data_IF_609980203883
#
_entry.id   IF_609980203883
#
_cell.length_a   1.000
_cell.length_b   1.000
_cell.length_c   1.000
_cell.angle_alpha   90.00
_cell.angle_beta   90.00
_cell.angle_gamma   90.00
#
_symmetry.space_group_name_H-M   'P 1'
#
loop_
_entity.id
_entity.type
_entity.pdbx_description
1 polymer ?
#
# COMPACT_ATOMS: atom_id res chain seq x y z
N UNK A 1 11.47 8.36 -27.65
CA UNK A 1 11.28 7.09 -26.92
C UNK A 1 11.73 7.66 -25.61
N UNK A 2 10.93 7.39 -24.60
CA UNK A 2 10.54 7.38 -23.08
C UNK A 2 11.53 6.71 -22.19
N UNK A 3 12.50 7.06 -21.53
CA UNK A 3 13.25 6.30 -20.60
C UNK A 3 12.31 5.23 -20.15
N UNK A 4 12.39 4.11 -20.19
CA UNK A 4 11.88 3.02 -19.38
C UNK A 4 12.40 3.27 -18.03
N UNK A 5 13.39 3.87 -17.70
CA UNK A 5 14.28 4.21 -16.19
C UNK A 5 13.12 4.83 -15.42
N UNK A 6 12.08 5.97 -15.99
CA UNK A 6 11.51 6.36 -15.25
C UNK A 6 10.43 5.87 -14.13
N UNK A 7 11.32 6.04 -12.72
CA UNK A 7 10.71 5.62 -11.33
C UNK A 7 9.36 6.39 -11.64
N UNK A 8 8.04 6.35 -10.95
CA UNK A 8 6.54 6.98 -10.52
C UNK A 8 7.72 8.39 -9.87
N UNK A 9 6.95 8.93 -10.28
CA UNK A 9 7.12 10.49 -9.45
C UNK A 9 6.26 10.29 -8.90
N UNK A 10 7.24 9.69 -7.08
CA UNK A 10 6.31 9.97 -5.96
C UNK A 10 6.33 11.14 -5.51
N UNK A 11 6.77 12.26 -5.72
CA UNK A 11 6.41 13.53 -5.67
C UNK A 11 4.76 14.26 -6.18
N UNK A 12 5.32 14.07 -7.97
CA UNK A 12 3.74 13.98 -8.29
C UNK A 12 2.68 13.08 -7.41
N UNK A 13 3.18 11.61 -7.51
CA UNK A 13 1.93 11.22 -6.31
C UNK A 13 1.41 12.57 -5.14
N UNK A 14 2.57 12.41 -4.68
CA UNK A 14 2.05 13.31 -3.52
C UNK A 14 1.07 14.27 -3.65
N UNK A 15 1.50 15.17 -4.18
CA UNK A 15 0.76 16.46 -4.73
C UNK A 15 -0.44 16.24 -5.31
N UNK A 16 -0.89 15.08 -5.81
CA UNK A 16 -2.03 14.42 -6.52
C UNK A 16 -2.84 14.61 -5.36
N UNK A 17 -2.56 13.24 -4.77
CA UNK A 17 -2.92 13.07 -3.00
C UNK A 17 -3.30 14.32 -2.09
N UNK A 18 -2.68 15.50 -1.99
CA UNK A 18 -2.85 16.33 -1.00
C UNK A 18 -4.55 16.83 -1.31
N UNK A 19 -5.39 16.95 -1.63
CA UNK A 19 -6.56 16.54 -1.80
C UNK A 19 -7.73 15.53 -1.37
N UNK A 20 -7.02 14.20 -1.29
CA UNK A 20 -7.53 13.02 -0.92
C UNK A 20 -8.22 13.31 0.42
N UNK A 21 -9.05 13.08 0.39
CA UNK A 21 -10.20 12.64 1.78
C UNK A 21 -10.20 11.14 2.10
N UNK A 22 -9.44 10.58 2.44
CA UNK A 22 -9.34 8.99 2.81
C UNK A 22 -10.25 8.59 3.47
N UNK A 23 -10.88 9.22 4.29
CA UNK A 23 -12.03 9.26 5.41
C UNK A 23 -13.52 9.21 4.95
N UNK A 24 -13.39 9.99 3.49
CA UNK A 24 -14.49 9.44 3.14
C UNK A 24 -14.83 8.57 2.60
N UNK A 25 -14.02 7.86 2.18
CA UNK A 25 -14.31 6.41 1.50
C UNK A 25 -14.01 5.55 2.28
N UNK A 26 -13.83 5.50 3.77
CA UNK A 26 -13.11 4.57 4.82
C UNK A 26 -14.03 2.81 4.46
N UNK A 27 -15.46 3.11 4.01
CA UNK A 27 -15.97 1.36 3.91
C UNK A 27 -15.65 1.25 2.42
N UNK A 28 -15.66 2.07 1.26
CA UNK A 28 -15.63 1.44 -0.21
C UNK A 28 -14.38 0.88 -0.09
N UNK A 29 -13.30 2.00 0.91
CA UNK A 29 -11.74 1.65 0.78
C UNK A 29 -11.50 -0.01 1.31
N UNK A 30 -12.72 -0.36 3.17
CA UNK A 30 -12.30 -1.11 3.31
C UNK A 30 -12.63 -2.94 2.63
N UNK A 31 -14.02 -2.03 2.16
CA UNK A 31 -14.43 -3.18 1.00
C UNK A 31 -14.13 -3.58 -0.41
N UNK A 32 -12.98 -2.89 -0.72
CA UNK A 32 -12.74 -3.11 -2.25
C UNK A 32 -11.42 -2.77 -2.46
N UNK A 33 -10.87 -2.64 -1.80
CA UNK A 33 -8.93 -2.31 -1.57
C UNK A 33 -8.62 -4.13 -0.93
N UNK A 34 -7.91 -4.72 -2.07
CA UNK A 34 -7.45 -5.84 -1.24
C UNK A 34 -6.19 -5.70 -0.32
N UNK A 35 -6.15 -6.11 0.74
CA UNK A 35 -5.13 -6.16 2.11
C UNK A 35 -3.78 -6.57 0.90
N UNK A 36 -2.90 -6.50 1.64
CA UNK A 36 -1.62 -7.73 1.52
C UNK A 36 -1.89 -9.00 1.24
N UNK A 37 -1.33 -9.44 0.70
CA UNK A 37 -1.94 -11.14 0.60
C UNK A 37 -1.16 -11.64 1.33
N UNK A 38 -1.50 -13.42 1.25
CA UNK A 38 -0.75 -14.05 2.39
C UNK A 38 0.63 -14.33 1.94
N UNK A 39 1.18 -14.32 0.55
CA UNK A 39 2.45 -14.16 0.02
C UNK A 39 3.40 -13.51 0.39
N UNK A 40 2.64 -11.85 1.07
CA UNK A 40 3.43 -11.04 2.09
C UNK A 40 4.10 -11.57 3.43
N UNK A 41 3.31 -12.02 4.17
CA UNK A 41 3.39 -12.02 4.90
C UNK A 41 4.44 -13.32 5.08
N UNK A 42 4.20 -14.56 4.40
CA UNK A 42 4.99 -15.79 3.75
C UNK A 42 6.40 -15.35 3.49
N UNK A 43 6.35 -14.52 2.95
CA UNK A 43 8.01 -13.96 2.27
C UNK A 43 8.66 -13.07 3.45
N UNK A 44 7.82 -12.15 4.47
CA UNK A 44 8.50 -11.50 5.67
C UNK A 44 9.19 -12.69 6.80
N UNK A 45 8.48 -13.87 6.57
CA UNK A 45 8.65 -15.05 7.70
C UNK A 45 9.88 -15.93 7.24
N UNK A 46 9.59 -16.35 6.21
CA UNK A 46 10.78 -17.07 5.39
C UNK A 46 11.73 -16.44 5.29
N UNK A 47 11.98 -15.63 5.01
CA UNK A 47 13.36 -14.60 5.17
C UNK A 47 13.80 -13.82 6.54
N UNK A 48 13.06 -14.39 7.51
CA UNK A 48 13.20 -14.44 9.20
C UNK A 48 13.31 -12.85 9.33
N UNK A 49 12.72 -12.19 8.30
CA UNK A 49 12.70 -11.27 8.93
C UNK A 49 11.52 -10.31 10.06
N UNK A 50 10.52 -11.11 10.55
CA UNK A 50 9.32 -11.37 11.39
C UNK A 50 9.63 -12.80 11.83
N UNK A 51 8.95 -12.72 13.04
CA UNK A 51 8.96 -13.81 13.80
C UNK A 51 7.72 -13.17 15.53
N UNK A 52 7.28 -14.34 15.81
CA UNK A 52 6.62 -14.04 17.26
C UNK A 52 7.09 -13.50 18.43
N UNK A 53 6.10 -12.89 19.30
CA UNK A 53 6.85 -12.35 20.19
C UNK A 53 7.71 -10.95 19.70
N UNK A 54 7.60 -10.42 18.83
CA UNK A 54 8.42 -9.30 18.15
C UNK A 54 7.34 -8.05 18.29
N UNK A 55 7.83 -7.17 19.16
CA UNK A 55 6.94 -5.77 18.63
C UNK A 55 7.16 -4.82 17.43
N UNK A 56 5.69 -4.54 16.83
CA UNK A 56 6.06 -4.03 15.65
C UNK A 56 4.89 -2.61 15.63
N UNK A 57 5.95 -1.97 14.88
CA UNK A 57 5.14 -0.34 14.82
C UNK A 57 4.34 -0.34 13.16
N UNK A 58 3.65 -0.02 12.77
CA UNK A 58 3.08 -0.07 11.12
C UNK A 58 2.63 1.20 11.38
N UNK A 59 3.05 1.86 10.11
CA UNK A 59 3.39 3.31 9.51
C UNK A 59 1.78 3.63 8.64
N UNK A 60 0.96 4.57 8.69
CA UNK A 60 0.05 4.77 7.69
C UNK A 60 -0.66 3.98 7.86
N UNK A 61 -1.31 2.76 8.79
CA UNK A 61 -1.87 1.28 8.79
C UNK A 61 -3.38 1.55 8.07
N UNK A 62 -3.75 2.63 8.29
CA UNK A 62 -5.24 2.82 7.47
C UNK A 62 -6.00 1.73 8.47
N UNK A 63 -6.70 0.60 7.93
CA UNK A 63 -8.11 0.06 8.06
C UNK A 63 -7.07 -1.41 8.70
N UNK A 64 -5.56 -0.93 8.84
CA UNK A 64 -5.38 -2.14 9.66
C UNK A 64 -4.65 -3.47 8.71
N UNK A 65 -4.33 -3.72 7.59
CA UNK A 65 -4.13 -4.69 6.70
C UNK A 65 -3.04 -4.95 6.88
N UNK A 66 -1.94 -4.33 7.36
CA UNK A 66 -0.68 -5.13 7.77
C UNK A 66 -0.21 -5.62 8.64
N UNK A 67 -0.74 -4.82 9.65
CA UNK A 67 -1.09 -4.73 11.33
C UNK A 67 -1.29 -5.91 11.84
N UNK A 68 -2.52 -6.88 11.21
CA UNK A 68 -3.53 -7.67 11.58
C UNK A 68 -2.68 -8.82 11.10
N UNK A 69 -2.07 -8.55 9.98
CA UNK A 69 -1.46 -9.71 9.31
C UNK A 69 -0.11 -10.12 10.29
N UNK A 70 0.79 -9.12 10.76
CA UNK A 70 1.56 -9.27 11.83
C UNK A 70 1.29 -9.68 13.13
N UNK A 71 0.10 -9.24 13.51
CA UNK A 71 -0.52 -9.54 14.52
C UNK A 71 -0.68 -11.36 14.85
N UNK A 72 -1.20 -11.44 13.40
CA UNK A 72 -2.03 -13.17 13.28
C UNK A 72 -0.64 -13.78 13.27
N UNK A 73 0.54 -13.40 13.20
CA UNK A 73 1.61 -14.37 13.09
C UNK A 73 2.50 -14.20 14.34
N UNK A 74 1.50 -13.68 15.39
CA UNK A 74 1.99 -13.32 16.74
C UNK A 74 2.90 -12.22 17.30
N UNK A 75 2.97 -11.37 16.75
CA UNK A 75 3.89 -10.28 17.14
C UNK A 75 2.78 -9.07 17.87
N UNK A 76 3.29 -8.17 18.74
CA UNK A 76 2.45 -6.85 19.27
C UNK A 76 2.35 -5.75 18.52
N UNK A 77 1.64 -5.57 17.97
CA UNK A 77 1.63 -4.58 17.01
C UNK A 77 1.33 -3.04 17.40
N UNK A 78 1.30 -2.20 17.03
CA UNK A 78 1.18 -0.79 17.20
C UNK A 78 0.74 -0.15 15.82
N UNK A 79 -0.80 0.21 15.31
CA UNK A 79 -0.69 0.96 13.91
C UNK A 79 -0.26 2.15 14.27
N UNK A 80 -0.56 3.41 13.61
CA UNK A 80 -0.24 4.47 13.34
C UNK A 80 -0.73 5.29 11.90
N UNK A 81 -1.85 5.81 12.10
CA UNK A 81 -2.96 6.94 11.56
C UNK A 81 -3.16 8.25 11.64
N UNK A 82 -3.09 9.13 10.45
CA UNK A 82 -3.73 10.37 10.82
C UNK A 82 -5.10 10.27 10.66
N UNK A 83 -5.71 9.03 10.19
CA UNK A 83 -7.14 9.37 9.79
C UNK A 83 -8.14 8.53 10.98
N UNK A 84 -9.28 9.15 11.89
CA UNK A 84 -9.31 7.84 12.77
C UNK A 84 -10.75 7.46 12.80
N UNK A 85 -11.65 7.68 11.80
CA UNK A 85 -12.34 6.75 10.91
C UNK A 85 -11.46 5.58 10.19
N UNK A 86 -10.28 5.37 9.90
CA UNK A 86 -10.03 4.55 8.95
C UNK A 86 -9.63 3.33 10.37
N UNK A 87 -8.70 4.22 11.76
CA UNK A 87 -8.80 3.32 13.14
C UNK A 87 -9.66 2.85 13.50
N UNK A 88 -11.20 3.37 12.82
CA UNK A 88 -12.18 2.84 13.71
C UNK A 88 -12.69 1.49 12.98
N UNK A 89 -12.59 1.91 11.92
CA UNK A 89 -13.00 0.65 10.55
C UNK A 89 -11.87 -0.34 11.12
N UNK A 90 -10.87 -0.44 11.31
CA UNK A 90 -9.63 -1.02 11.55
C UNK A 90 -10.19 -2.06 12.87
N UNK A 91 -10.14 -1.43 14.15
CA UNK A 91 -10.86 -2.10 15.14
C UNK A 91 -12.08 -2.84 15.12
N UNK A 92 -12.73 -2.78 14.26
CA UNK A 92 -14.30 -3.63 14.27
C UNK A 92 -13.63 -4.81 13.15
N UNK A 93 -12.73 -4.47 12.09
CA UNK A 93 -12.22 -5.93 11.28
C UNK A 93 -11.07 -6.62 12.38
N UNK A 94 -10.20 -6.12 13.29
CA UNK A 94 -9.84 -7.00 14.39
C UNK A 94 -9.94 -7.54 15.36
N UNK A 95 -11.97 -7.10 15.47
CA UNK A 95 -12.26 -8.22 16.92
C UNK A 95 -12.91 -8.98 15.55
N UNK A 96 -13.61 -8.73 14.42
CA UNK A 96 -13.54 -9.98 13.61
C UNK A 96 -12.96 -11.20 13.13
N UNK A 97 -11.61 -10.60 13.42
CA UNK A 97 -10.24 -11.50 13.19
C UNK A 97 -10.05 -12.01 14.42
N UNK A 98 -10.11 -11.96 15.24
CA UNK A 98 -9.71 -12.31 16.79
C UNK A 98 -8.42 -11.95 17.14
N UNK A 99 -8.25 -10.69 16.62
CA UNK A 99 -6.48 -10.30 16.73
C UNK A 99 -6.70 -9.01 17.80
N UNK A 100 -5.68 -8.52 18.74
CA UNK A 100 -5.65 -7.49 19.31
C UNK A 100 -4.54 -6.62 18.90
N UNK A 101 -4.76 -5.21 19.15
CA UNK A 101 -3.94 -4.26 17.75
C UNK A 101 -4.16 -2.82 18.99
N UNK A 102 -3.23 -2.53 19.16
CA UNK A 102 -3.19 -1.11 19.48
C UNK A 102 -3.08 0.00 18.41
N UNK A 103 -4.34 0.84 18.48
CA UNK A 103 -3.87 2.19 17.36
C UNK A 103 -4.04 3.71 17.96
N UNK A 104 -3.13 4.27 17.35
CA UNK A 104 -2.93 5.67 17.80
C UNK A 104 -2.88 6.62 16.29
N UNK A 105 -3.80 7.87 17.11
CA UNK A 105 -3.59 8.66 16.07
C UNK A 105 -2.17 9.29 15.94
N UNK A 106 -1.75 9.64 14.65
CA UNK A 106 -0.52 10.23 14.64
C UNK A 106 0.15 10.21 13.07
N UNK A 107 1.33 10.85 12.50
CA UNK A 107 1.89 10.89 11.27
C UNK A 107 2.99 10.14 11.21
N UNK A 108 3.48 9.18 10.27
CA UNK A 108 4.54 8.61 9.94
C UNK A 108 6.07 9.09 10.67
N UNK A 109 5.77 10.92 10.33
CA UNK A 109 6.76 11.70 10.55
C UNK A 109 7.21 12.13 12.13
N UNK A 110 6.06 11.96 12.93
CA UNK A 110 5.98 12.09 14.19
C UNK A 110 4.84 10.99 15.17
N UNK A 111 5.32 9.97 15.19
CA UNK A 111 4.18 9.26 16.20
C UNK A 111 4.06 9.23 17.71
N UNK A 112 4.74 9.84 18.10
CA UNK A 112 5.16 10.08 19.33
C UNK A 112 5.21 8.74 20.56
N UNK A 113 5.55 7.86 19.92
CA UNK A 113 6.46 6.23 20.27
C UNK A 113 7.84 6.47 21.04
N UNK A 114 7.73 5.86 22.10
CA UNK A 114 9.34 6.26 22.67
C UNK A 114 10.21 5.33 21.51
N UNK A 115 11.32 5.91 21.70
CA UNK A 115 12.47 5.73 20.86
C UNK A 115 13.16 4.57 21.03
N UNK A 116 13.40 2.96 20.38
CA UNK A 116 14.14 2.04 20.61
C UNK A 116 12.80 0.91 21.17
N UNK A 117 11.72 1.28 20.63
CA UNK A 117 10.72 0.17 20.77
C UNK A 117 10.10 -0.69 19.96
N UNK A 118 10.54 -0.31 18.70
CA UNK A 118 10.35 -1.81 17.77
C UNK A 118 11.07 -2.49 17.53
N UNK A 119 10.87 -3.79 16.83
CA UNK A 119 11.92 -4.84 16.60
C UNK A 119 11.47 -4.56 14.97
N UNK A 120 10.72 -4.18 14.66
CA UNK A 120 10.16 -4.51 13.35
C UNK A 120 8.97 -2.92 13.05
N UNK A 121 9.54 -2.29 11.61
CA UNK A 121 8.51 -1.05 11.57
C UNK A 121 8.19 -1.18 9.62
N UNK A 122 6.82 -1.48 9.48
CA UNK A 122 6.38 -1.32 8.51
C UNK A 122 5.40 -0.23 7.61
N UNK A 123 5.59 0.01 6.54
CA UNK A 123 4.94 1.18 6.01
C UNK A 123 4.40 0.70 4.33
N UNK A 124 3.21 -0.04 4.68
CA UNK A 124 2.41 -0.84 3.19
C UNK A 124 1.79 0.14 2.71
N UNK A 125 1.36 0.06 1.69
CA UNK A 125 0.57 1.21 0.21
C UNK A 125 0.77 2.76 0.85
N UNK A 126 1.74 3.49 1.69
CA UNK A 126 1.52 4.68 2.09
C UNK A 126 2.96 5.09 2.03
N UNK A 127 4.20 4.69 1.71
CA UNK A 127 5.64 5.68 1.83
C UNK A 127 5.57 7.07 1.33
N UNK A 128 4.96 6.30 -0.11
CA UNK A 128 4.83 7.72 -1.41
C UNK A 128 4.00 8.91 -0.82
N UNK A 129 3.30 8.72 0.27
CA UNK A 129 2.32 9.97 0.94
C UNK A 129 3.29 11.02 2.03
N UNK A 130 4.31 10.00 2.51
CA UNK A 130 4.77 11.06 3.66
C UNK A 130 5.72 11.83 3.08
N UNK A 131 6.44 12.53 4.30
CA UNK A 131 7.83 13.82 4.49
C UNK A 131 8.52 12.33 4.37
N UNK A 132 9.12 11.63 3.56
CA UNK A 132 10.29 10.21 3.19
C UNK A 132 11.10 10.51 3.87
N UNK A 133 12.44 11.56 4.11
CA UNK A 133 13.46 11.76 4.86
C UNK A 133 12.45 12.01 6.36
N UNK A 134 11.96 12.69 6.66
CA UNK A 134 11.12 12.73 8.18
C UNK A 134 10.89 11.50 8.54
N UNK A 135 9.71 10.62 7.96
CA UNK A 135 9.37 9.07 7.66
C UNK A 135 10.26 7.94 8.47
N UNK A 136 11.32 8.61 7.04
CA UNK A 136 12.83 7.87 7.40
C UNK A 136 13.26 7.93 8.67
N UNK A 137 13.47 9.18 9.56
CA UNK A 137 14.53 9.16 10.27
C UNK A 137 13.50 8.95 11.93
N UNK A 138 12.29 9.00 11.61
CA UNK A 138 11.28 8.64 12.59
C UNK A 138 11.47 6.82 12.44
N UNK A 139 11.56 6.09 11.26
CA UNK A 139 11.98 4.68 11.71
C UNK A 139 13.04 4.36 12.12
N UNK A 140 14.23 5.22 11.89
CA UNK A 140 15.52 4.52 12.86
C UNK A 140 15.44 5.26 13.92
N UNK A 141 14.32 5.75 14.64
CA UNK A 141 14.66 6.43 16.07
C UNK A 141 13.65 5.34 16.72
N UNK A 142 12.76 4.87 16.03
CA UNK A 142 11.41 3.59 16.65
C UNK A 142 12.41 2.46 16.47
N UNK A 143 13.26 2.25 15.92
CA UNK A 143 13.69 0.89 15.86
C UNK A 143 14.67 0.65 17.15
N UNK A 144 14.51 -0.43 17.60
CA UNK A 144 15.81 -0.94 18.64
C UNK A 144 17.31 -1.57 17.85
N UNK A 145 18.29 -1.34 18.44
CA UNK A 145 19.55 -1.68 17.56
C UNK A 145 19.35 -3.67 17.14
N UNK A 146 19.57 -3.84 16.18
CA UNK A 146 19.19 -5.13 15.10
C UNK A 146 17.90 -4.94 14.56
N UNK A 147 16.92 -3.92 14.61
CA UNK A 147 15.49 -3.71 14.31
C UNK A 147 15.62 -3.41 13.02
N UNK A 148 14.42 -3.70 12.19
CA UNK A 148 14.05 -3.99 10.68
C UNK A 148 13.03 -2.83 9.95
N UNK A 149 13.45 -2.18 9.20
CA UNK A 149 12.79 -1.53 8.50
C UNK A 149 12.16 -2.75 6.95
N UNK A 150 10.72 -2.57 6.80
CA UNK A 150 9.84 -2.82 5.59
C UNK A 150 8.68 -1.96 5.07
N UNK A 151 9.50 -1.39 3.98
CA UNK A 151 8.56 -0.75 3.47
C UNK A 151 7.83 -1.21 2.06
N UNK A 152 6.92 -1.69 1.85
CA UNK A 152 5.98 -2.43 1.20
C UNK A 152 5.08 -1.99 0.30
N UNK A 153 5.02 -2.16 -0.63
CA UNK A 153 3.63 -1.87 -2.16
C UNK A 153 3.15 -3.37 -2.51
N UNK A 154 2.13 -3.07 -3.14
CA UNK A 154 0.88 -4.16 -3.93
C UNK A 154 0.37 -3.92 -4.59
N UNK A 155 0.74 -3.54 -5.90
CA UNK A 155 0.70 -3.03 -7.30
C UNK A 155 0.09 -3.92 -8.12
N UNK A 156 -1.69 -3.69 -8.77
CA UNK A 156 -1.35 -4.03 -10.21
C UNK A 156 -0.26 -3.98 -10.90
N UNK A 157 -0.15 -5.02 -12.41
CA UNK A 157 0.47 -4.87 -13.05
C UNK A 157 0.01 -4.60 -14.66
N UNK A 158 0.23 -3.47 -15.18
CA UNK A 158 0.17 -3.42 -16.47
C UNK A 158 0.82 -4.15 -17.82
N UNK A 159 0.43 -5.20 -17.81
CA UNK A 159 1.08 -6.02 -18.85
C UNK A 159 0.66 -5.97 -20.44
N UNK A 160 1.20 -6.03 -21.10
CA UNK A 160 0.48 -5.45 -23.05
C UNK A 160 -0.50 -6.91 -23.22
N UNK A 161 -1.82 -6.13 -23.11
CA UNK A 161 -3.05 -7.13 -23.75
C UNK A 161 -4.08 -7.77 -21.99
N UNK A 162 -3.25 -7.35 -21.16
CA UNK A 162 -3.91 -7.59 -20.06
C UNK A 162 -5.07 -6.64 -19.41
N UNK A 163 -5.96 -7.01 -18.90
CA UNK A 163 -7.52 -6.19 -18.27
C UNK A 163 -6.76 -4.86 -17.30
N UNK A 164 -5.35 -4.75 -16.78
CA UNK A 164 -4.80 -3.65 -16.18
C UNK A 164 -4.47 -2.71 -17.51
N UNK A 165 -3.63 -2.90 -18.17
CA UNK A 165 -3.50 -2.27 -19.14
C UNK A 165 -4.67 -1.63 -19.82
N UNK A 166 -5.79 -2.31 -20.00
CA UNK A 166 -7.16 -1.61 -20.84
C UNK A 166 -7.84 -1.23 -20.04
N UNK A 167 -7.82 -1.26 -18.80
CA UNK A 167 -8.20 -0.48 -17.69
C UNK A 167 -7.49 1.13 -17.22
N UNK A 168 -6.13 0.70 -17.46
CA UNK A 168 -5.47 2.63 -17.34
C UNK A 168 -5.37 3.25 -18.24
N UNK A 169 -5.54 2.80 -19.80
CA UNK A 169 -5.75 3.10 -21.09
C UNK A 169 -7.52 4.29 -20.38
N UNK A 170 -7.67 3.15 -20.28
CA UNK A 170 -9.68 4.29 -20.19
C UNK A 170 -9.49 5.08 -18.92
N UNK A 171 -8.81 4.96 -18.34
CA UNK A 171 -8.62 6.00 -16.96
C UNK A 171 -7.86 7.45 -17.62
N UNK A 172 -6.70 6.92 -18.33
CA UNK A 172 -5.86 8.21 -19.04
C UNK A 172 -7.06 8.66 -20.36
N UNK A 173 -7.85 7.82 -20.99
CA UNK A 173 -8.85 8.88 -21.40
C UNK A 173 -10.18 9.72 -20.63
N UNK A 174 -9.83 9.80 -19.78
CA UNK A 174 -10.88 10.29 -19.25
C UNK A 174 -10.26 11.19 -17.60
N UNK A 175 -8.78 10.92 -17.24
CA UNK A 175 -7.91 11.90 -16.59
C UNK A 175 -6.77 11.55 -17.16
N UNK A 176 -6.37 12.30 -18.18
CA UNK A 176 -5.04 12.80 -18.84
C UNK A 176 -3.80 13.22 -18.18
N UNK A 177 -4.31 13.31 -17.32
CA UNK A 177 -2.76 13.66 -15.65
C UNK A 177 -2.79 12.87 -14.92
N UNK A 178 -3.24 11.73 -15.42
CA UNK A 178 -3.17 10.45 -14.31
C UNK A 178 -1.51 10.06 -14.21
N UNK A 179 -0.88 10.51 -13.25
CA UNK A 179 0.32 9.60 -13.13
C UNK A 179 1.07 8.62 -12.79
N UNK A 180 -0.02 7.70 -11.99
CA UNK A 180 -0.41 6.35 -11.77
C UNK A 180 -0.32 5.07 -13.24
N UNK A 181 -0.17 5.83 -14.32
CA UNK A 181 -0.57 4.92 -15.23
C UNK A 181 1.03 3.92 -15.47
N UNK A 182 1.10 3.15 -16.04
CA UNK A 182 2.16 2.03 -16.73
C UNK A 182 3.63 1.72 -15.25
N UNK A 183 3.08 1.85 -13.88
CA UNK A 183 3.46 1.49 -12.64
C UNK A 183 4.10 0.11 -12.97
N UNK A 184 5.58 -0.32 -12.61
CA UNK A 184 6.24 -1.35 -12.70
C UNK A 184 6.41 -2.17 -10.91
N UNK A 185 5.51 -1.60 -10.34
CA UNK A 185 5.57 -1.86 -8.81
C UNK A 185 6.77 -2.06 -8.59
N UNK A 186 8.21 -1.39 -8.51
CA UNK A 186 9.03 -1.52 -8.18
C UNK A 186 9.99 0.16 -7.71
N UNK A 187 9.75 0.44 -6.67
CA UNK A 187 10.19 1.68 -6.08
C UNK A 187 12.05 1.64 -5.60
N UNK A 188 12.82 1.64 -6.51
CA UNK A 188 14.62 1.75 -5.88
C UNK A 188 14.40 3.22 -5.11
N UNK A 189 14.13 4.18 -5.45
CA UNK A 189 14.28 5.40 -4.72
C UNK A 189 14.45 5.03 -3.17
N UNK A 190 13.27 4.38 -2.44
CA UNK A 190 12.66 4.27 -1.10
C UNK A 190 14.18 3.50 -0.55
N UNK A 191 14.93 2.49 -1.17
CA UNK A 191 16.13 2.31 -0.57
C UNK A 191 16.88 3.43 -0.10
N UNK A 192 17.38 4.49 -1.39
CA UNK A 192 17.75 5.96 -0.67
C UNK A 192 17.48 6.34 0.64
N UNK A 193 16.23 6.59 0.70
CA UNK A 193 15.52 6.98 1.63
C UNK A 193 15.91 6.22 3.11
N UNK A 194 15.96 4.73 3.51
CA UNK A 194 16.49 4.21 4.60
C UNK A 194 18.01 4.28 4.76
N UNK A 195 18.96 4.29 3.59
CA UNK A 195 20.04 4.29 3.98
C UNK A 195 20.53 5.63 4.58
N UNK A 196 19.58 7.31 4.35
CA UNK A 196 20.07 8.10 4.64
C UNK A 196 19.36 8.08 5.95
N UNK A 197 18.84 7.32 6.41
CA UNK A 197 18.23 7.58 8.08
C UNK A 197 19.24 6.40 8.25
N UNK A 198 20.39 5.84 7.92
CA UNK A 198 21.31 5.25 8.54
C UNK A 198 20.90 3.85 8.79
N UNK A 199 20.26 3.32 7.80
CA UNK A 199 20.05 1.66 7.95
C UNK A 199 20.78 0.90 6.70
N UNK A 200 21.38 0.14 7.39
CA UNK A 200 22.26 -0.66 6.57
C UNK A 200 21.39 -1.87 6.40
N UNK A 201 22.67 -3.55 5.96
CA UNK A 201 22.28 -4.23 5.05
C UNK A 201 20.87 -4.32 3.87
N UNK A 202 20.57 -3.21 3.28
CA UNK A 202 19.59 -2.99 2.37
C UNK A 202 19.26 -4.10 1.69
N UNK A 203 18.00 -4.88 1.83
CA UNK A 203 17.45 -5.83 0.93
C UNK A 203 16.22 -4.90 -0.05
N UNK A 204 16.13 -6.15 -1.19
CA UNK A 204 14.85 -5.87 -1.80
C UNK A 204 13.97 -7.04 -2.13
N UNK A 205 12.62 -7.48 -2.18
CA UNK A 205 12.47 -8.47 -2.40
C UNK A 205 10.77 -8.11 -3.38
N UNK A 206 10.62 -9.60 -5.04
CA UNK A 206 9.60 -8.70 -5.09
C UNK A 206 9.02 -10.52 -5.46
N UNK A 207 7.63 -10.54 -5.43
CA UNK A 207 6.86 -11.72 -5.59
C UNK A 207 5.32 -11.19 -6.65
N UNK A 208 5.25 -11.84 -7.54
CA UNK A 208 3.95 -11.79 -8.86
C UNK A 208 2.98 -12.59 -8.21
N UNK A 209 1.75 -12.37 -8.13
CA UNK A 209 0.51 -12.78 -7.58
C UNK A 209 -0.75 -12.54 -8.11
N UNK A 210 -1.25 -13.71 -7.95
CA UNK A 210 -2.36 -13.23 -8.96
C UNK A 210 -3.41 -13.13 -8.46
N UNK A 211 -4.90 -11.72 -8.04
CA UNK A 211 -5.67 -11.54 -8.02
C UNK A 211 -6.92 -12.17 -8.29
N UNK A 212 -7.72 -12.51 -7.90
CA UNK A 212 -9.17 -12.48 -8.44
C UNK A 212 -10.08 -11.96 -7.94
N UNK A 213 -10.76 -11.10 -9.16
CA UNK A 213 -11.71 -10.19 -8.99
C UNK A 213 -12.99 -10.59 -10.33
N UNK A 214 -13.98 -10.42 -9.29
CA UNK A 214 -15.03 -9.99 -10.36
C UNK A 214 -15.49 -9.11 -11.10
N UNK A 215 -15.92 -8.92 -12.42
CA UNK A 215 -16.38 -7.36 -13.09
C UNK A 215 -16.83 -6.20 -11.77
N UNK A 216 -17.77 -6.88 -11.09
CA UNK A 216 -17.80 -5.66 -9.60
C UNK A 216 -16.81 -5.11 -8.90
N UNK A 217 -16.22 -6.50 -8.43
CA UNK A 217 -15.41 -5.99 -7.55
C UNK A 217 -13.70 -5.29 -8.26
N UNK A 218 -13.53 -5.57 -9.55
CA UNK A 218 -12.64 -5.45 -10.27
C UNK A 218 -12.74 -3.66 -10.34
N UNK A 219 -14.93 -3.21 -10.94
CA UNK A 219 -15.01 -2.08 -10.98
C UNK A 219 -15.01 -1.16 -9.86
N UNK A 220 -15.09 -1.52 -8.83
CA UNK A 220 -14.98 -0.80 -7.44
C UNK A 220 -14.01 -0.52 -6.81
N UNK A 221 -13.19 -1.53 -7.09
CA UNK A 221 -11.40 -1.48 -6.94
C UNK A 221 -10.73 -0.04 -7.48
N UNK A 222 -11.46 -0.11 -9.22
CA UNK A 222 -11.07 1.02 -9.70
C UNK A 222 -11.59 2.50 -9.86
N UNK A 223 -13.07 2.48 -9.22
CA UNK A 223 -13.63 3.64 -8.75
C UNK A 223 -13.37 4.25 -7.38
N UNK A 224 -12.67 3.42 -6.77
CA UNK A 224 -11.89 3.50 -5.57
C UNK A 224 -10.67 4.10 -5.30
N UNK A 225 -9.63 4.32 -6.58
CA UNK A 225 -8.41 4.60 -6.84
C UNK A 225 -8.26 6.20 -7.28
N UNK A 226 -7.45 6.73 -7.06
CA UNK A 226 -6.54 7.69 -6.97
C UNK A 226 -6.78 8.15 -8.74
N UNK A 227 -6.92 7.81 -9.71
CA UNK A 227 -7.28 7.78 -10.88
C UNK A 227 -8.50 8.22 -11.20
N UNK A 228 -9.34 7.81 -10.50
CA UNK A 228 -10.90 8.05 -10.62
C UNK A 228 -11.85 8.67 -9.61
N UNK A 229 -11.78 8.32 -7.97
CA UNK A 229 -12.29 9.05 -7.14
C UNK A 229 -12.07 10.40 -6.59
N UNK A 230 -10.47 10.72 -7.05
CA UNK A 230 -10.15 11.66 -6.41
C UNK A 230 -9.94 12.77 -7.79
N UNK A 231 -10.46 12.92 -9.03
CA UNK A 231 -9.95 13.14 -10.15
C UNK A 231 -11.19 13.38 -10.96
N UNK A 232 -12.74 12.46 -10.50
CA UNK A 232 -13.63 12.62 -11.60
C UNK A 232 -14.38 12.81 -10.41
N UNK A 233 -15.81 13.61 -11.19
CA UNK A 233 -17.04 14.25 -10.54
C UNK A 233 -17.71 12.99 -10.27
N UNK A 234 -19.34 13.06 -9.68
CA UNK A 234 -20.01 12.02 -10.04
C UNK A 234 -20.59 11.34 -11.56
N UNK A 235 -20.75 12.64 -12.25
CA UNK A 235 -21.23 12.04 -13.27
C UNK A 235 -20.09 11.69 -14.14
N UNK A 236 -18.85 11.71 -14.16
CA UNK A 236 -18.25 11.44 -15.35
C UNK A 236 -17.22 9.84 -14.58
N UNK A 237 -17.55 10.08 -13.48
CA UNK A 237 -17.38 8.34 -12.55
C UNK A 237 -18.50 7.57 -12.63
N UNK A 238 -19.62 8.09 -13.04
CA UNK A 238 -20.57 7.17 -14.24
C UNK A 238 -20.41 6.86 -15.17
N UNK A 239 -20.01 7.94 -15.73
CA UNK A 239 -19.60 7.47 -17.34
C UNK A 239 -18.83 6.36 -17.63
N UNK A 240 -17.61 6.69 -16.84
CA UNK A 240 -16.05 5.97 -16.72
C UNK A 240 -16.64 4.38 -16.37
N UNK A 241 -17.23 4.16 -15.81
CA UNK A 241 -17.89 2.63 -14.55
C UNK A 241 -18.55 1.98 -15.67
N UNK A 242 -19.66 2.66 -16.46
CA UNK A 242 -20.48 2.47 -17.95
C UNK A 242 -19.70 1.82 -18.82
N UNK A 243 -18.43 2.58 -19.24
CA UNK A 243 -17.60 2.21 -20.10
C UNK A 243 -16.38 1.05 -19.29
N UNK A 244 -16.19 1.07 -18.70
CA UNK A 244 -15.39 -0.13 -17.60
C UNK A 244 -16.23 -1.55 -17.90
N UNK A 245 -17.19 -1.11 -17.30
CA UNK A 245 -18.49 -2.49 -17.30
C UNK A 245 -18.57 -3.24 -18.62
N UNK A 246 -18.74 -1.83 -19.87
CA UNK A 246 -18.80 -2.41 -21.39
C UNK A 246 -17.40 -2.99 -21.99
N UNK A 247 -16.33 -2.64 -21.56
CA UNK A 247 -15.04 -3.14 -21.96
C UNK A 247 -14.50 -4.66 -21.22
N UNK A 248 -14.92 -4.94 -19.96
CA UNK A 248 -14.80 -6.05 -19.31
C UNK A 248 -15.44 -7.13 -19.91
N UNK A 249 -17.03 -6.90 -20.14
CA UNK A 249 -17.49 -8.05 -21.01
C UNK A 249 -17.04 -8.32 -22.27
N UNK A 250 -17.06 -7.31 -23.38
CA UNK A 250 -16.19 -7.65 -24.39
C UNK A 250 -15.10 -8.42 -24.69
N UNK A 251 -13.98 -7.92 -24.03
CA UNK A 251 -12.24 -8.39 -23.63
C UNK A 251 -12.36 -9.45 -22.95
N UNK A 252 -12.93 -9.21 -21.82
CA UNK A 252 -12.13 -10.04 -20.70
C UNK A 252 -13.29 -10.64 -20.18
N UNK A 253 -14.14 -11.39 -20.53
CA UNK A 253 -15.46 -12.07 -20.36
C UNK A 253 -15.84 -13.27 -19.00
N UNK A 254 -14.15 -13.63 -18.74
CA UNK A 254 -14.26 -15.06 -17.19
C UNK A 254 -14.08 -14.07 -16.45
N UNK A 255 -14.89 -15.38 -15.64
CA UNK A 255 -14.83 -14.38 -14.05
C UNK A 255 -14.79 -15.42 -13.35
N UNK A 256 -14.18 -15.71 -12.26
CA UNK A 256 -13.25 -14.29 -11.86
C UNK A 256 -12.24 -14.19 -12.63
N UNK A 257 -11.62 -13.00 -12.70
CA UNK A 257 -10.58 -12.93 -13.76
C UNK A 257 -9.60 -12.52 -12.97
N UNK A 258 -8.23 -13.14 -13.64
CA UNK A 258 -7.38 -13.31 -12.78
C UNK A 258 -6.13 -11.75 -12.96
N UNK A 259 -5.80 -11.29 -12.04
CA UNK A 259 -5.69 -10.12 -12.08
C UNK A 259 -4.28 -9.73 -11.24
N UNK A 260 -2.86 -9.64 -12.57
CA UNK A 260 -1.54 -9.62 -11.67
C UNK A 260 -1.36 -8.38 -10.90
N UNK A 261 -0.24 -8.78 -9.91
CA UNK A 261 -0.14 -7.96 -9.00
C UNK A 261 1.41 -7.87 -8.15
N UNK A 262 2.64 -7.02 -8.30
CA UNK A 262 3.77 -7.45 -7.34
C UNK A 262 3.86 -6.91 -6.35
N UNK A 263 3.73 -7.61 -5.12
CA UNK A 263 4.21 -7.55 -3.73
C UNK A 263 5.68 -7.04 -4.12
N UNK A 264 6.44 -5.95 -3.72
CA UNK A 264 7.54 -5.17 -3.92
C UNK A 264 7.68 -4.40 -2.22
N UNK A 265 9.01 -5.06 -1.87
CA UNK A 265 9.40 -4.18 -0.58
C UNK A 265 11.06 -3.94 -0.67
N UNK A 266 10.81 -2.95 0.02
CA UNK A 266 12.36 -2.41 0.93
C UNK A 266 12.73 -2.40 2.12
N UNK A 267 13.84 -3.23 2.88
CA UNK A 267 13.66 -3.19 3.82
C UNK A 267 15.49 -3.16 3.93
N UNK A 268 15.28 -2.60 5.51
CA UNK A 268 16.87 -2.36 5.98
C UNK A 268 17.39 -2.61 7.37
N UNK A 269 18.24 -2.74 8.21
CA UNK A 269 18.29 -2.70 9.44
C UNK A 269 18.98 -1.86 10.25
N UNK A 270 18.68 -1.88 11.56
CA UNK A 270 19.25 0.00 12.31
C UNK A 270 20.65 -1.44 12.96
N UNK A 271 22.02 -0.68 12.48
CA UNK A 271 22.96 -1.26 13.32
C UNK A 271 22.77 -0.90 14.43
N UNK A 272 23.94 -1.56 15.25
CA UNK A 272 24.28 -1.41 17.06
C UNK A 272 25.07 -0.14 17.39
#
# INVERSE_FOLDING_TARGET
MTDPTQNLDTDALRAFGEGVDFGRTASDYATHRAGFPPAFFELLTQRGWTGPGQTAVDLGCGTGTVARGLAGLGLDVTGIDPAQPLLDEARKLDRAAGVEITYKTGTAEATGLAAASADLVTAGQCWHWFDRPAAAAEVARLLRPGGRAVIAHFDWLPLPGNVVAATEALILRHNPGWAGAGGTGIYPAWLTDLAQAGLTALETASVDVSQPYTHVAWRGRIRASAGVAASLDAERTSVFDAELAALLRREFPDEPMSIPHRIWLATGVLDT
#
